data_IF_842470506302
#
_entry.id   IF_842470506302
#
_cell.length_a   1.000
_cell.length_b   1.000
_cell.length_c   1.000
_cell.angle_alpha   90.00
_cell.angle_beta   90.00
_cell.angle_gamma   90.00
#
_symmetry.space_group_name_H-M   'P 1'
#
loop_
_entity.id
_entity.type
_entity.pdbx_description
1 polymer ?
#
# COMPACT_ATOMS: atom_id res chain seq x y z
N UNK A 1 -0.06 -2.80 9.08
CA UNK A 1 0.47 -1.41 8.05
C UNK A 1 1.95 -2.89 6.79
N UNK A 2 2.08 -2.49 5.50
CA UNK A 2 2.72 -3.66 4.77
C UNK A 2 3.44 -2.98 4.27
N UNK A 3 4.55 -3.54 3.38
CA UNK A 3 5.41 -3.19 2.35
C UNK A 3 4.96 -4.37 1.05
N UNK A 4 5.11 -3.49 -0.04
CA UNK A 4 4.55 -4.77 -1.26
C UNK A 4 5.68 -6.23 -1.67
N UNK A 5 7.04 -5.59 -1.39
CA UNK A 5 8.19 -6.14 -1.94
C UNK A 5 9.63 -6.94 -0.54
N UNK A 6 8.82 -6.24 0.13
CA UNK A 6 10.04 -7.07 1.62
C UNK A 6 9.12 -7.04 3.01
N UNK A 7 9.65 -8.00 4.02
CA UNK A 7 9.48 -8.00 5.81
C UNK A 7 9.61 -6.98 6.47
N UNK A 8 8.79 -5.92 6.45
CA UNK A 8 8.53 -5.10 7.04
C UNK A 8 9.06 -5.18 8.78
N UNK A 9 9.92 -5.09 9.37
CA UNK A 9 9.94 -4.85 11.13
C UNK A 9 10.03 -3.38 11.66
N UNK A 10 8.80 -3.32 12.40
CA UNK A 10 8.90 -1.77 12.94
C UNK A 10 9.34 -1.94 13.50
N UNK A 11 9.75 -2.45 14.60
CA UNK A 11 11.21 -2.15 15.67
C UNK A 11 12.56 -1.62 15.38
N UNK A 12 12.49 -2.23 14.59
CA UNK A 12 14.65 -1.98 13.83
C UNK A 12 14.43 -1.31 13.00
N UNK A 13 13.37 -1.33 12.02
CA UNK A 13 12.84 0.01 10.67
C UNK A 13 13.42 -0.81 9.75
N UNK A 14 14.25 -2.27 10.02
CA UNK A 14 14.76 -3.03 8.84
C UNK A 14 12.87 -3.51 7.77
N UNK A 15 13.47 -4.39 6.03
CA UNK A 15 12.84 -4.55 5.36
C UNK A 15 13.44 -5.70 4.57
N UNK A 16 13.35 -6.87 4.91
CA UNK A 16 13.96 -7.93 4.34
C UNK A 16 13.57 -8.39 3.67
N UNK A 17 14.15 -8.33 2.50
CA UNK A 17 13.80 -8.76 0.88
C UNK A 17 14.60 -10.62 0.82
N UNK A 18 13.66 -11.41 1.20
CA UNK A 18 13.76 -12.73 1.47
C UNK A 18 12.49 -13.49 1.65
N UNK A 19 12.08 -14.89 1.04
CA UNK A 19 10.66 -15.49 1.26
C UNK A 19 9.99 -15.10 2.53
N UNK A 20 9.01 -15.23 2.78
CA UNK A 20 8.15 -15.13 1.92
C UNK A 20 7.31 -13.71 1.01
N UNK A 21 8.48 -12.86 0.83
CA UNK A 21 7.96 -11.83 0.45
C UNK A 21 7.90 -11.60 -1.34
N UNK A 22 7.43 -10.94 -1.87
CA UNK A 22 7.41 -11.02 -3.62
C UNK A 22 8.48 -9.72 -3.67
N UNK A 23 9.56 -10.21 -3.79
CA UNK A 23 10.94 -9.22 -3.77
C UNK A 23 10.95 -8.81 -5.52
N UNK A 24 10.33 -9.70 -6.26
CA UNK A 24 9.77 -9.18 -7.35
C UNK A 24 9.08 -7.92 -7.95
N UNK A 25 8.57 -7.33 -7.09
CA UNK A 25 7.62 -6.14 -7.44
C UNK A 25 8.42 -4.84 -6.76
N UNK A 26 8.26 -4.07 -7.85
CA UNK A 26 8.74 -2.76 -8.10
C UNK A 26 7.93 -2.10 -8.23
N UNK A 27 6.86 -1.61 -8.73
CA UNK A 27 6.01 -0.91 -8.65
C UNK A 27 4.45 -1.60 -8.20
N UNK A 28 3.52 -0.55 -7.45
CA UNK A 28 2.74 -1.00 -6.96
C UNK A 28 1.60 0.29 -7.42
N UNK A 29 0.18 -0.65 -7.76
CA UNK A 29 -1.00 0.04 -7.72
C UNK A 29 -2.06 0.02 -7.70
N UNK A 30 -2.79 0.73 -7.01
CA UNK A 30 -4.24 0.37 -6.77
C UNK A 30 -4.96 1.03 -7.25
N UNK A 31 -6.08 0.57 -7.99
CA UNK A 31 -7.42 1.50 -9.18
C UNK A 31 -8.55 1.17 -8.32
N UNK A 32 -9.05 2.80 -7.96
CA UNK A 32 -10.23 2.26 -7.33
C UNK A 32 -11.60 2.58 -8.52
N UNK A 33 -12.59 1.35 -8.10
CA UNK A 33 -13.72 1.40 -8.62
C UNK A 33 -14.97 1.80 -8.27
N UNK A 34 -14.91 2.74 -7.23
CA UNK A 34 -16.49 2.86 -6.63
C UNK A 34 -15.76 3.85 -5.23
N UNK A 35 -16.41 5.24 -5.17
CA UNK A 35 -16.35 5.56 -3.73
C UNK A 35 -17.80 6.37 -3.20
N UNK A 36 -18.47 5.31 -3.03
CA UNK A 36 -20.16 5.43 -2.64
C UNK A 36 -19.77 4.38 -0.85
N UNK A 37 -18.89 5.04 0.02
CA UNK A 37 -18.69 4.52 0.98
C UNK A 37 -17.85 5.47 1.80
N UNK A 38 -17.66 4.61 3.18
CA UNK A 38 -17.22 5.99 4.20
C UNK A 38 -15.78 5.12 4.71
N UNK A 39 -14.57 5.61 5.56
CA UNK A 39 -13.49 5.49 5.70
C UNK A 39 -13.03 4.99 4.51
N UNK A 40 -11.63 3.33 4.18
CA UNK A 40 -11.37 3.21 3.36
C UNK A 40 -10.20 3.98 2.92
N UNK A 41 -9.50 4.74 3.08
CA UNK A 41 -8.45 5.48 2.83
C UNK A 41 -6.91 4.65 2.87
N UNK A 42 -6.33 5.34 1.49
CA UNK A 42 -5.08 4.45 1.74
C UNK A 42 -4.17 5.53 2.35
N UNK A 43 -3.47 4.85 3.19
CA UNK A 43 -2.31 5.78 4.08
C UNK A 43 -0.89 4.94 3.77
N UNK A 44 0.11 5.98 3.92
CA UNK A 44 1.48 5.52 3.87
C UNK A 44 2.20 6.05 5.33
N UNK A 45 3.18 4.97 6.23
CA UNK A 45 3.67 5.29 7.25
C UNK A 45 5.51 5.49 6.91
N UNK A 46 5.90 5.94 8.08
CA UNK A 46 7.48 5.73 7.91
C UNK A 46 7.55 4.42 8.13
N UNK A 47 9.22 4.06 8.23
CA UNK A 47 8.73 2.15 8.99
C UNK A 47 8.70 1.75 9.99
N UNK A 48 8.51 2.39 10.96
CA UNK A 48 7.85 2.50 12.28
C UNK A 48 6.64 2.14 12.11
N UNK A 49 6.08 1.99 11.01
CA UNK A 49 4.57 1.53 10.99
C UNK A 49 3.18 2.20 11.50
N UNK A 50 4.12 3.79 12.21
CA UNK A 50 3.12 4.15 13.36
C UNK A 50 2.78 5.42 12.54
N UNK A 51 4.25 6.20 12.18
CA UNK A 51 4.05 7.70 11.48
C UNK A 51 3.50 7.67 10.24
N UNK A 52 2.07 8.23 10.44
CA UNK A 52 1.65 8.43 9.07
C UNK A 52 2.34 9.49 8.75
N UNK A 53 2.85 9.66 7.27
CA UNK A 53 3.38 10.73 6.29
C UNK A 53 2.23 11.06 5.24
N UNK A 54 1.48 10.45 4.36
CA UNK A 54 0.19 10.58 2.99
C UNK A 54 -0.85 9.65 3.62
N UNK A 55 -1.72 10.65 3.26
CA UNK A 55 -3.26 10.06 3.15
C UNK A 55 -3.47 10.28 1.41
N UNK A 56 -4.51 9.28 1.43
CA UNK A 56 -5.46 9.04 -0.45
C UNK A 56 -6.52 8.91 0.06
N UNK A 57 -7.77 9.94 0.02
CA UNK A 57 -9.09 9.92 -0.11
C UNK A 57 -9.39 8.63 -1.62
N UNK A 58 -10.25 8.16 -1.33
CA UNK A 58 -10.48 6.61 -3.13
C UNK A 58 -11.74 7.64 -3.26
N UNK A 59 -11.67 7.65 -5.17
CA UNK A 59 -12.64 8.12 -5.79
C UNK A 59 -12.59 7.42 -7.10
N UNK A 60 -13.53 7.30 -7.44
CA UNK A 60 -13.79 6.28 -8.62
C UNK A 60 -13.02 6.28 -9.94
N UNK A 61 -12.63 5.78 -10.39
CA UNK A 61 -11.56 5.48 -11.56
C UNK A 61 -9.99 6.24 -11.28
N UNK A 62 -10.40 6.51 -10.16
CA UNK A 62 -8.22 7.26 -9.79
C UNK A 62 -7.30 5.87 -9.66
N UNK A 63 -6.03 5.92 -10.06
CA UNK A 63 -5.03 5.19 -9.97
C UNK A 63 -4.25 5.53 -8.74
N UNK A 64 -4.16 5.10 -8.30
CA UNK A 64 -2.88 5.11 -7.24
C UNK A 64 -1.66 4.22 -6.92
N UNK A 65 -0.36 5.24 -7.78
CA UNK A 65 0.64 4.39 -7.76
C UNK A 65 1.51 4.74 -7.22
N UNK A 66 2.96 3.82 -6.58
CA UNK A 66 3.93 4.08 -6.03
C UNK A 66 4.56 2.76 -5.91
N UNK A 67 5.84 3.08 -5.55
CA UNK A 67 6.89 2.09 -5.59
C UNK A 67 6.62 0.82 -4.49
N UNK A 68 6.84 -0.32 -4.59
CA UNK A 68 6.91 -1.16 -3.78
C UNK A 68 7.59 -1.60 -2.71
N UNK A 69 8.90 -0.94 -2.40
CA UNK A 69 10.12 -0.74 -1.74
C UNK A 69 9.69 -0.10 -0.16
N UNK A 70 10.76 -0.32 0.68
CA UNK A 70 10.35 -0.03 1.72
C UNK A 70 10.45 1.64 2.55
N UNK A 71 10.39 2.37 1.13
CA UNK A 71 9.73 4.21 1.75
C UNK A 71 8.36 3.72 1.59
N UNK A 72 7.47 3.21 0.75
CA UNK A 72 5.71 3.49 1.04
C UNK A 72 5.52 2.33 1.72
N UNK A 73 5.87 1.89 2.94
CA UNK A 73 5.26 1.10 3.86
C UNK A 73 3.28 1.53 3.75
N UNK A 74 2.38 1.08 3.63
CA UNK A 74 0.91 1.43 3.60
C UNK A 74 -0.16 0.58 4.63
N UNK A 75 -1.09 0.49 4.49
CA UNK A 75 -2.35 0.39 4.89
C UNK A 75 -3.47 1.27 3.90
N UNK A 76 -4.52 0.35 4.60
CA UNK A 76 -6.01 0.37 4.62
C UNK A 76 -6.85 0.91 5.64
N UNK A 77 -7.47 2.49 5.85
CA UNK A 77 -8.08 2.60 6.96
C UNK A 77 -9.70 1.90 6.53
N UNK A 78 -10.15 1.23 8.17
CA UNK A 78 -10.59 0.48 7.96
C UNK A 78 -12.22 1.32 7.55
N UNK A 79 -13.45 0.66 5.98
CA UNK A 79 -14.73 1.21 6.18
C UNK A 79 -15.26 0.78 7.06
N UNK A 80 -16.02 1.81 7.51
CA UNK A 80 -17.03 1.66 8.46
C UNK A 80 -18.55 1.49 7.34
N UNK A 81 -18.62 1.91 6.44
CA UNK A 81 -20.34 1.86 5.61
C UNK A 81 -20.23 1.56 4.48
N UNK A 82 -20.63 1.32 3.77
CA UNK A 82 -20.47 0.16 2.16
C UNK A 82 -19.70 -0.62 1.70
N UNK A 83 -18.85 -0.77 0.57
CA UNK A 83 -18.44 -1.41 0.56
C UNK A 83 -16.83 -0.86 -0.74
N UNK A 84 -15.95 -1.34 -0.59
CA UNK A 84 -14.82 -0.36 -1.53
C UNK A 84 -14.51 -1.26 -1.74
N UNK A 85 -14.34 -1.39 -3.31
CA UNK A 85 -14.23 -2.04 -4.46
C UNK A 85 -12.80 -1.65 -5.27
N UNK A 86 -11.67 -2.11 -5.35
CA UNK A 86 -10.83 -1.80 -6.07
C UNK A 86 -9.71 -3.06 -6.43
N UNK A 87 -8.79 -2.38 -7.77
CA UNK A 87 -8.04 -3.60 -7.90
C UNK A 87 -6.71 -3.49 -8.13
N UNK A 88 -5.53 -3.91 -6.99
CA UNK A 88 -4.33 -3.77 -7.06
C UNK A 88 -3.61 -4.82 -8.06
N UNK A 89 -2.75 -4.23 -8.78
CA UNK A 89 -1.53 -3.98 -9.94
C UNK A 89 -0.42 -3.94 -9.21
N UNK A 90 0.93 -4.94 -9.79
CA UNK A 90 2.39 -5.35 -9.22
C UNK A 90 2.39 -5.29 -10.41
N UNK A 91 4.09 -4.48 -11.09
CA UNK A 91 4.65 -4.27 -11.70
C UNK A 91 5.95 -5.09 -11.75
N UNK A 92 6.80 -5.41 -12.44
CA UNK A 92 8.60 -5.93 -12.02
C UNK A 92 8.92 -5.09 -13.38
N UNK A 93 10.56 -4.77 -13.04
CA UNK A 93 10.84 -3.76 -14.12
C UNK A 93 11.79 -4.70 -14.66
N UNK A 94 11.99 -4.67 -16.21
CA UNK A 94 12.86 -5.41 -16.93
C UNK A 94 14.19 -5.24 -15.93
N UNK A 95 15.17 -6.49 -15.96
CA UNK A 95 16.27 -6.49 -15.03
C UNK A 95 17.19 -6.39 -16.33
#
# INVERSE_FOLDING_TARGET
VHVDNCLLEPETKQCWREPPAFTHRDLSAILYLNDNFDGGEAFFTKRDAKTVTAQVKPSCGRLLGFSSGPVNPHGVRAVTRGRRCALALWFTKER
#
